data_IF_078964953849
#
_entry.id   IF_078964953849
#
_cell.length_a   1.000
_cell.length_b   1.000
_cell.length_c   1.000
_cell.angle_alpha   90.00
_cell.angle_beta   90.00
_cell.angle_gamma   90.00
#
_symmetry.space_group_name_H-M   'P 1'
#
loop_
_entity.id
_entity.type
_entity.pdbx_description
1 polymer ?
#
# COMPACT_ATOMS: atom_id res chain seq x y z
N UNK A 1 25.43 -27.72 -14.33
CA UNK A 1 24.41 -27.81 -15.35
C UNK A 1 23.29 -28.03 -14.28
N UNK A 2 22.24 -26.50 -14.24
CA UNK A 2 21.16 -26.66 -13.47
C UNK A 2 20.15 -28.18 -14.00
N UNK A 3 19.65 -28.70 -12.43
CA UNK A 3 18.74 -30.13 -12.42
C UNK A 3 17.71 -29.58 -13.36
N UNK A 4 18.11 -30.76 -13.77
CA UNK A 4 16.93 -31.66 -15.01
C UNK A 4 15.09 -31.27 -14.72
N UNK A 5 14.69 -30.20 -15.43
CA UNK A 5 13.09 -30.41 -15.59
C UNK A 5 12.88 -28.85 -15.21
N UNK A 6 13.50 -28.27 -14.83
CA UNK A 6 13.18 -26.60 -14.75
C UNK A 6 13.11 -25.82 -16.32
N UNK A 7 11.52 -25.52 -16.23
CA UNK A 7 11.34 -24.70 -17.32
C UNK A 7 10.94 -23.67 -17.11
N UNK A 8 11.82 -22.40 -17.79
CA UNK A 8 12.02 -21.09 -17.41
C UNK A 8 10.89 -20.12 -18.48
N UNK A 9 9.83 -19.60 -18.18
CA UNK A 9 9.51 -18.53 -18.66
C UNK A 9 10.08 -17.86 -19.34
N UNK A 10 10.29 -17.48 -21.23
CA UNK A 10 11.09 -16.53 -21.66
C UNK A 10 10.50 -15.18 -21.75
N UNK A 11 9.01 -15.37 -21.47
CA UNK A 11 8.53 -13.97 -21.66
C UNK A 11 7.19 -13.87 -22.05
N UNK A 12 6.56 -12.82 -20.78
CA UNK A 12 4.84 -13.16 -20.84
C UNK A 12 4.02 -11.05 -21.28
N UNK A 13 3.44 -11.26 -21.93
CA UNK A 13 2.97 -9.98 -22.68
C UNK A 13 1.31 -10.09 -22.69
N UNK A 14 1.11 -8.72 -22.10
CA UNK A 14 -0.02 -8.45 -21.39
C UNK A 14 -0.77 -7.82 -22.61
N UNK A 15 -2.17 -8.05 -22.90
CA UNK A 15 -2.81 -7.09 -24.17
C UNK A 15 -3.91 -5.98 -23.70
N UNK A 16 -4.08 -5.60 -22.33
CA UNK A 16 -4.66 -5.10 -21.27
C UNK A 16 -3.79 -4.06 -21.14
N UNK A 17 -2.67 -4.05 -20.25
CA UNK A 17 -1.56 -3.16 -20.05
C UNK A 17 -0.46 -3.04 -19.88
N UNK A 18 0.01 -2.00 -20.46
CA UNK A 18 1.11 -1.51 -20.56
C UNK A 18 2.13 -1.25 -19.92
N UNK A 19 3.54 -1.55 -19.62
CA UNK A 19 4.34 -0.94 -18.05
C UNK A 19 4.57 0.32 -18.42
N UNK A 20 4.11 0.85 -20.06
CA UNK A 20 4.21 2.40 -20.58
C UNK A 20 3.21 3.35 -19.98
N UNK A 21 2.14 2.66 -20.16
CA UNK A 21 0.57 4.03 -19.42
C UNK A 21 0.99 3.91 -17.65
N UNK A 22 1.29 2.56 -17.55
CA UNK A 22 1.31 2.33 -15.86
C UNK A 22 2.37 3.34 -15.64
N UNK A 23 3.43 3.37 -16.28
CA UNK A 23 4.43 4.73 -15.63
C UNK A 23 3.88 6.00 -15.84
N UNK A 24 3.72 6.08 -16.76
CA UNK A 24 3.12 7.40 -17.20
C UNK A 24 1.84 7.98 -16.49
N UNK A 25 1.04 7.07 -15.84
CA UNK A 25 -0.31 7.39 -14.71
C UNK A 25 0.58 7.23 -13.80
N UNK A 26 1.25 6.89 -13.14
CA UNK A 26 2.07 7.03 -11.88
C UNK A 26 2.68 8.32 -12.31
N UNK A 27 3.60 8.76 -13.32
CA UNK A 27 4.10 10.45 -12.88
C UNK A 27 3.48 11.29 -13.33
N UNK A 28 2.44 10.99 -13.58
CA UNK A 28 1.30 12.17 -13.55
C UNK A 28 0.65 12.39 -12.42
N UNK A 29 0.56 11.46 -11.32
CA UNK A 29 -0.13 11.43 -10.03
C UNK A 29 0.40 12.73 -9.21
N UNK A 30 -0.22 13.36 -8.80
CA UNK A 30 0.12 14.40 -7.74
C UNK A 30 0.73 13.80 -6.64
N UNK A 31 2.23 14.41 -6.56
CA UNK A 31 3.70 13.61 -5.22
C UNK A 31 3.35 14.38 -4.04
N UNK A 32 2.24 15.25 -3.88
CA UNK A 32 1.88 16.20 -2.74
C UNK A 32 0.75 15.95 -2.21
N UNK A 33 0.78 15.33 -1.11
CA UNK A 33 -1.02 15.52 -0.50
C UNK A 33 -0.56 15.95 0.90
N UNK A 34 -1.70 16.80 1.50
CA UNK A 34 -1.86 17.67 1.84
C UNK A 34 -2.04 17.09 3.53
N UNK A 35 -2.43 17.29 4.51
CA UNK A 35 -3.22 16.54 6.02
C UNK A 35 -4.46 15.70 6.24
N UNK A 36 -4.78 15.23 4.91
CA UNK A 36 -6.26 14.81 5.02
C UNK A 36 -5.89 13.52 4.92
N UNK A 37 -7.38 12.67 6.35
CA UNK A 37 -7.43 11.66 6.80
C UNK A 37 -8.62 10.93 5.53
N UNK A 38 -7.64 9.92 5.27
CA UNK A 38 -8.67 9.11 3.97
C UNK A 38 -9.34 7.66 4.76
N UNK A 39 -8.86 7.11 5.81
CA UNK A 39 -9.64 6.11 6.72
C UNK A 39 -9.17 6.38 8.18
N UNK A 40 -10.62 6.35 8.59
CA UNK A 40 -9.88 6.66 10.89
C UNK A 40 -10.36 5.47 11.11
N UNK A 41 -11.08 4.28 10.73
CA UNK A 41 -11.89 3.24 11.69
C UNK A 41 -11.09 2.33 11.31
N UNK A 42 -10.21 2.02 11.00
CA UNK A 42 -9.47 0.91 11.04
C UNK A 42 -9.62 -0.51 10.05
N UNK A 43 -10.58 -0.05 9.14
CA UNK A 43 -11.44 -1.14 8.18
C UNK A 43 -10.50 -1.09 7.17
N UNK A 44 -9.34 -1.05 6.89
CA UNK A 44 -8.78 -0.79 5.28
C UNK A 44 -6.82 -1.26 5.91
N UNK A 45 -6.46 -2.53 5.18
CA UNK A 45 -4.86 -3.26 5.29
C UNK A 45 -5.16 -3.55 6.74
N UNK A 46 -3.82 -3.55 7.38
CA UNK A 46 -3.57 -4.46 8.70
C UNK A 46 -3.84 -3.61 9.61
N UNK A 47 -4.81 -2.56 9.49
CA UNK A 47 -5.26 -1.42 10.75
C UNK A 47 -6.09 -1.75 11.79
N UNK A 48 -5.48 -2.29 12.92
CA UNK A 48 -6.24 -2.50 14.25
C UNK A 48 -6.69 -1.22 15.05
N UNK A 49 -7.59 -0.85 15.27
CA UNK A 49 -8.38 -0.30 16.52
C UNK A 49 -8.85 -0.89 17.69
N UNK A 50 -8.19 -0.66 18.95
CA UNK A 50 -8.72 -1.15 20.28
C UNK A 50 -8.87 -0.17 21.16
N UNK A 51 -9.83 -0.56 22.16
CA UNK A 51 -10.15 0.31 23.43
C UNK A 51 -8.93 1.13 24.02
N UNK A 52 -7.48 0.80 23.54
CA UNK A 52 -6.01 1.30 23.56
C UNK A 52 -5.67 1.91 22.65
N UNK A 53 -6.40 2.08 21.69
CA UNK A 53 -5.47 2.54 20.06
C UNK A 53 -6.24 2.99 19.27
N UNK A 54 -5.97 4.21 18.82
CA UNK A 54 -6.16 4.61 17.60
C UNK A 54 -5.71 4.47 16.10
N UNK A 55 -5.96 3.63 15.32
CA UNK A 55 -5.29 3.91 13.97
C UNK A 55 -5.91 4.99 12.75
N UNK A 56 -5.00 5.81 11.96
CA UNK A 56 -5.94 6.39 10.71
C UNK A 56 -5.03 6.05 9.60
N UNK A 57 -5.45 6.04 8.53
CA UNK A 57 -4.75 5.89 7.22
C UNK A 57 -4.46 7.44 6.33
N UNK A 58 -3.36 7.91 6.15
CA UNK A 58 -2.67 9.11 5.27
C UNK A 58 -2.57 8.77 4.21
N UNK A 59 -1.68 7.16 3.63
CA UNK A 59 -1.48 6.47 2.46
C UNK A 59 -2.21 4.95 2.55
N UNK A 60 -3.47 5.05 2.44
CA UNK A 60 -4.14 3.47 2.09
C UNK A 60 -3.94 2.75 1.04
N UNK A 61 -3.92 1.07 1.30
CA UNK A 61 -3.63 -0.02 0.15
C UNK A 61 -4.67 0.43 -0.92
N UNK A 62 -4.42 0.78 -1.91
CA UNK A 62 -5.08 1.18 -3.06
C UNK A 62 -6.18 2.46 -3.36
N UNK A 63 -4.97 3.18 -2.52
CA UNK A 63 -5.64 5.19 -2.65
C UNK A 63 -5.33 5.47 -4.22
N UNK A 64 -6.45 5.43 -4.62
CA UNK A 64 -5.85 6.28 -6.27
C UNK A 64 -5.82 7.84 -6.07
N UNK A 65 -4.31 8.50 -7.02
CA UNK A 65 -3.99 7.50 -8.16
C UNK A 65 -2.91 6.69 -7.54
N UNK A 66 -3.03 5.70 -7.80
CA UNK A 66 -1.98 4.45 -7.78
C UNK A 66 -0.70 5.09 -7.52
N UNK A 67 -0.05 5.42 -5.86
CA UNK A 67 0.99 5.87 -5.85
C UNK A 67 2.46 5.06 -6.12
N UNK A 68 3.56 5.83 -6.44
CA UNK A 68 4.31 5.11 -7.59
C UNK A 68 5.01 3.92 -6.59
N UNK A 69 5.08 4.09 -5.44
CA UNK A 69 5.60 3.69 -4.15
C UNK A 69 4.71 2.23 -3.37
N UNK A 70 4.84 1.31 -3.23
CA UNK A 70 4.16 0.15 -2.33
C UNK A 70 4.34 0.67 -0.83
N UNK A 71 4.20 1.93 -0.81
CA UNK A 71 3.94 2.88 0.71
C UNK A 71 2.84 2.98 1.38
N UNK A 72 2.66 2.23 2.45
CA UNK A 72 1.66 2.37 3.04
C UNK A 72 1.70 3.11 4.67
N UNK A 73 1.28 3.81 4.91
CA UNK A 73 1.41 5.14 5.58
C UNK A 73 -0.57 5.11 6.79
N UNK A 74 0.26 5.02 7.87
CA UNK A 74 -0.52 5.27 9.09
C UNK A 74 -0.50 5.38 10.17
N UNK A 75 -1.01 5.88 11.19
CA UNK A 75 -0.75 6.31 12.36
C UNK A 75 -1.64 5.81 13.54
N UNK A 76 -0.63 5.03 14.33
CA UNK A 76 -1.15 4.27 15.73
C UNK A 76 -0.82 5.57 16.75
N UNK A 77 -2.07 6.13 17.33
CA UNK A 77 -2.38 6.91 18.46
C UNK A 77 -2.16 5.84 19.75
N UNK A 78 -1.52 5.96 20.60
CA UNK A 78 -1.27 5.06 22.37
C UNK A 78 -0.94 6.01 23.23
N UNK A 79 -1.98 5.87 24.43
CA UNK A 79 -1.75 6.31 25.30
C UNK A 79 -0.43 5.60 26.38
N UNK A 80 -0.14 6.11 27.63
CA UNK A 80 0.89 5.99 28.31
C UNK A 80 0.60 4.80 29.06
N UNK A 81 1.61 4.06 29.17
CA UNK A 81 0.95 2.44 29.51
C UNK A 81 0.42 1.33 28.83
N UNK A 82 -0.13 1.92 27.38
CA UNK A 82 -0.85 0.72 26.81
C UNK A 82 0.50 0.64 25.55
N UNK A 83 -0.58 -0.11 24.90
CA UNK A 83 0.05 -0.85 24.16
C UNK A 83 -1.46 -1.50 22.60
N UNK A 84 -0.46 -1.26 21.51
CA UNK A 84 -1.33 -2.13 20.24
C UNK A 84 -0.80 -3.52 19.99
N UNK A 85 -1.57 -4.37 19.53
CA UNK A 85 -0.76 -5.52 18.96
C UNK A 85 -0.31 -5.89 17.93
N UNK A 86 0.08 -4.45 17.21
CA UNK A 86 0.61 -4.43 16.12
C UNK A 86 -0.02 -4.82 14.95
N UNK A 87 1.26 -5.41 13.94
CA UNK A 87 0.96 -5.94 12.92
C UNK A 87 1.38 -8.04 12.76
#
# INVERSE_FOLDING_TARGET
MGESGRVFLRGISSEKYGLGEVREAQLAAPRVRGDEVVVDNATVGHSGDSKDSRTWWRLGPGDDPFLTQTLQVHFVEIPPGKSNHGH
#
